data_IF_655408634541
#
_entry.id   IF_655408634541
#
_cell.length_a   1.000
_cell.length_b   1.000
_cell.length_c   1.000
_cell.angle_alpha   90.00
_cell.angle_beta   90.00
_cell.angle_gamma   90.00
#
_symmetry.space_group_name_H-M   'P 1'
#
loop_
_entity.id
_entity.type
_entity.pdbx_description
1 polymer ?
#
# COMPACT_ATOMS: atom_id res chain seq x y z
N UNK A 1 -26.43 0.97 6.30
CA UNK A 1 -24.83 1.20 7.47
C UNK A 1 -23.88 -0.03 6.38
N UNK A 2 -23.37 0.50 5.74
CA UNK A 2 -22.35 -0.92 5.26
C UNK A 2 -20.80 -0.60 5.59
N UNK A 3 -20.27 0.64 6.66
CA UNK A 3 -19.23 0.54 7.20
C UNK A 3 -18.70 -0.97 7.51
N UNK A 4 -17.65 -1.38 7.47
CA UNK A 4 -16.26 -2.42 7.83
C UNK A 4 -16.54 -2.84 9.17
N UNK A 5 -17.58 -3.00 9.85
CA UNK A 5 -17.52 -2.96 11.43
C UNK A 5 -18.11 -4.56 11.73
N UNK A 6 -17.70 -5.29 11.88
CA UNK A 6 -18.32 -6.52 12.17
C UNK A 6 -19.02 -7.13 11.56
N UNK A 7 -20.12 -7.70 11.52
CA UNK A 7 -21.66 -8.29 10.80
C UNK A 7 -21.87 -6.83 10.07
N UNK A 8 -21.85 -5.85 9.82
CA UNK A 8 -22.76 -4.75 9.37
C UNK A 8 -22.99 -4.99 8.10
N UNK A 9 -22.01 -5.19 7.20
CA UNK A 9 -22.37 -5.43 5.72
C UNK A 9 -23.35 -6.60 5.82
N UNK A 10 -24.00 -7.53 6.49
CA UNK A 10 -25.47 -8.42 6.64
C UNK A 10 -26.32 -7.20 6.44
N UNK A 11 -25.99 -6.22 7.04
CA UNK A 11 -27.42 -4.99 6.94
C UNK A 11 -27.56 -4.24 5.51
N UNK A 12 -26.71 -4.93 4.54
CA UNK A 12 -27.35 -3.89 3.09
C UNK A 12 -28.24 -5.07 2.25
N UNK A 13 -28.59 -4.28 1.70
CA UNK A 13 -29.91 -5.10 0.88
C UNK A 13 -29.24 -5.33 -0.83
N UNK A 14 -28.93 -6.87 -0.53
CA UNK A 14 -28.47 -7.57 -1.43
C UNK A 14 -28.94 -7.61 -3.09
N UNK A 15 -30.34 -7.19 -2.92
CA UNK A 15 -31.07 -7.00 -3.86
C UNK A 15 -30.48 -5.34 -5.03
N UNK A 16 -30.18 -4.63 -4.14
CA UNK A 16 -29.94 -3.10 -4.34
C UNK A 16 -28.48 -3.10 -5.07
N UNK A 17 -27.72 -4.02 -4.80
CA UNK A 17 -26.03 -3.95 -5.03
C UNK A 17 -26.39 -4.75 -6.81
N UNK A 18 -25.80 -3.38 -7.43
CA UNK A 18 -25.60 -3.50 -8.84
C UNK A 18 -24.44 -4.30 -9.29
N UNK A 19 -24.17 -5.13 -10.65
CA UNK A 19 -23.03 -6.00 -10.73
C UNK A 19 -22.13 -5.17 -11.04
N UNK A 20 -20.95 -5.46 -10.96
CA UNK A 20 -19.95 -4.20 -10.97
C UNK A 20 -19.11 -4.91 -11.87
N UNK A 21 -18.70 -4.05 -13.22
CA UNK A 21 -17.33 -4.36 -14.02
C UNK A 21 -16.65 -3.14 -14.02
N UNK A 22 -15.12 -3.24 -13.47
CA UNK A 22 -14.06 -2.87 -12.94
C UNK A 22 -13.30 -2.40 -14.27
N UNK A 23 -12.82 -1.66 -14.98
CA UNK A 23 -11.55 -0.80 -16.19
C UNK A 23 -10.50 -0.03 -14.89
N UNK A 24 -9.65 -0.79 -14.54
CA UNK A 24 -9.04 0.37 -13.84
C UNK A 24 -8.15 1.00 -15.10
N UNK A 25 -7.85 2.34 -14.22
CA UNK A 25 -6.80 3.19 -15.19
C UNK A 25 -5.56 3.76 -14.65
N UNK A 26 -4.95 2.92 -13.43
CA UNK A 26 -3.76 3.06 -12.48
C UNK A 26 -3.43 1.78 -11.73
N UNK A 27 -2.71 1.55 -11.81
CA UNK A 27 -1.27 0.49 -11.49
C UNK A 27 -1.29 0.58 -9.96
N UNK A 28 -2.07 0.69 -9.14
CA UNK A 28 -2.02 0.78 -7.51
C UNK A 28 -2.93 0.32 -7.01
N UNK A 29 -4.08 0.82 -6.67
CA UNK A 29 -4.92 0.13 -5.63
C UNK A 29 -5.30 -1.00 -5.67
N UNK A 30 -5.41 -1.46 -6.63
CA UNK A 30 -6.12 -2.81 -7.15
C UNK A 30 -7.14 -2.95 -6.73
N UNK A 31 -8.15 -1.82 -5.95
CA UNK A 31 -9.32 -2.26 -5.49
C UNK A 31 -10.58 -3.24 -6.47
N UNK A 32 -10.07 -3.44 -7.88
CA UNK A 32 -11.24 -3.66 -8.96
C UNK A 32 -10.82 -5.17 -8.23
N UNK A 33 -10.36 -5.97 -7.95
CA UNK A 33 -9.95 -6.96 -7.06
C UNK A 33 -10.37 -7.19 -5.80
N UNK A 34 -10.60 -5.83 -5.24
CA UNK A 34 -11.22 -6.10 -3.74
C UNK A 34 -12.93 -6.01 -3.45
N UNK A 35 -12.95 -5.98 -2.50
CA UNK A 35 -14.33 -6.29 -1.60
C UNK A 35 -14.74 -5.26 -0.70
N UNK A 36 -13.69 -4.15 -0.58
CA UNK A 36 -13.62 -3.16 0.09
C UNK A 36 -14.02 -1.52 -0.37
N UNK A 37 -14.62 -0.19 -0.24
CA UNK A 37 -14.46 0.51 -0.69
C UNK A 37 -13.86 1.45 -0.03
N UNK A 38 -13.50 2.35 -0.20
CA UNK A 38 -13.08 3.41 1.18
C UNK A 38 -13.53 4.94 0.62
N UNK A 39 -14.19 5.31 1.34
CA UNK A 39 -15.22 6.78 1.45
C UNK A 39 -14.73 8.01 2.64
N UNK A 40 -14.55 9.12 2.13
CA UNK A 40 -14.47 10.18 3.12
C UNK A 40 -15.75 10.73 3.23
N UNK A 41 -15.83 10.29 4.85
CA UNK A 41 -16.77 11.39 5.69
C UNK A 41 -16.61 12.34 5.62
N UNK A 42 -17.03 13.43 5.55
CA UNK A 42 -16.81 14.65 5.05
C UNK A 42 -17.34 15.47 6.63
N UNK A 43 -18.03 15.04 7.32
CA UNK A 43 -18.65 15.53 8.39
C UNK A 43 -17.65 15.44 9.45
N UNK A 44 -16.81 14.29 10.05
CA UNK A 44 -15.95 14.40 10.61
C UNK A 44 -14.19 14.50 9.87
N UNK A 45 -14.51 14.21 8.68
CA UNK A 45 -13.17 14.14 8.03
C UNK A 45 -12.26 12.74 8.51
N UNK A 46 -13.08 11.41 8.68
CA UNK A 46 -12.54 10.02 8.27
C UNK A 46 -13.04 9.39 6.94
N UNK A 47 -11.40 8.39 6.43
CA UNK A 47 -11.51 7.75 5.77
C UNK A 47 -12.82 6.28 6.45
N UNK A 48 -13.70 6.15 5.97
CA UNK A 48 -14.19 4.75 5.91
C UNK A 48 -14.47 3.81 5.33
N UNK A 49 -14.08 2.73 5.59
CA UNK A 49 -14.26 1.57 4.97
C UNK A 49 -15.35 0.88 4.41
N UNK A 50 -16.25 0.57 3.87
CA UNK A 50 -17.39 -0.31 2.77
C UNK A 50 -17.45 -1.26 2.59
N UNK A 51 -17.72 -2.39 3.33
CA UNK A 51 -17.26 -3.56 2.77
C UNK A 51 -18.49 -4.22 2.32
N UNK A 52 -19.26 -5.27 1.24
CA UNK A 52 -19.67 -5.76 1.08
C UNK A 52 -19.22 -7.17 0.02
N UNK A 53 -19.85 -8.67 0.37
CA UNK A 53 -19.19 -9.37 -1.01
C UNK A 53 -19.19 -9.56 -2.54
N UNK A 54 -20.50 -9.03 -2.14
CA UNK A 54 -20.82 -8.44 -3.68
C UNK A 54 -20.70 -7.09 -4.37
N UNK A 55 -19.48 -6.43 -3.78
CA UNK A 55 -18.83 -4.93 -4.39
C UNK A 55 -17.91 -5.29 -4.94
N UNK A 56 -17.34 -6.50 -4.50
CA UNK A 56 -16.33 -7.36 -5.64
C UNK A 56 -16.47 -7.03 -7.07
N UNK A 57 -15.44 -6.52 -7.59
CA UNK A 57 -16.46 -6.76 -9.02
C UNK A 57 -16.30 -8.22 -9.91
N UNK A 58 -17.15 -8.12 -10.52
CA UNK A 58 -17.39 -9.43 -11.02
C UNK A 58 -16.85 -9.58 -12.57
N UNK A 59 -16.51 -8.65 -12.88
CA UNK A 59 -15.37 -8.42 -14.28
C UNK A 59 -14.68 -7.11 -14.10
N UNK A 60 -12.88 -8.10 -14.60
CA UNK A 60 -11.98 -6.67 -14.11
C UNK A 60 -11.70 -6.77 -16.09
N UNK A 61 -11.72 -5.50 -15.98
CA UNK A 61 -10.57 -5.33 -17.31
C UNK A 61 -9.33 -4.82 -17.54
N UNK A 62 -8.38 -5.69 -17.34
CA UNK A 62 -7.44 -4.88 -17.07
C UNK A 62 -6.79 -4.76 -18.52
N UNK A 63 -7.10 -3.52 -18.77
CA UNK A 63 -6.41 -3.10 -20.38
C UNK A 63 -4.95 -1.78 -20.01
N UNK A 64 -3.65 -2.50 -20.02
CA UNK A 64 -1.99 -1.60 -19.87
C UNK A 64 -2.69 -0.29 -20.76
N UNK A 65 -3.45 -0.08 -22.14
CA UNK A 65 -3.30 0.73 -23.20
C UNK A 65 -4.29 2.24 -21.96
N UNK A 66 -4.95 1.86 -21.20
CA UNK A 66 -5.94 3.04 -20.52
C UNK A 66 -5.16 3.43 -19.28
N UNK A 67 -3.54 3.06 -18.98
CA UNK A 67 -2.35 3.87 -18.12
C UNK A 67 -1.86 4.09 -18.68
N UNK A 68 -1.19 4.89 -19.95
CA UNK A 68 -0.15 5.10 -20.79
C UNK A 68 -0.37 7.16 -20.53
N UNK A 69 -1.79 7.43 -20.41
CA UNK A 69 -1.98 8.85 -20.29
C UNK A 69 -1.30 9.51 -18.35
N UNK A 70 -0.86 8.39 -17.87
CA UNK A 70 -0.48 8.60 -16.28
C UNK A 70 0.48 9.60 -16.01
N UNK A 71 0.52 10.69 -15.96
CA UNK A 71 2.23 11.47 -15.22
C UNK A 71 3.19 10.39 -14.97
N UNK A 72 4.21 10.77 -15.15
CA UNK A 72 5.20 9.94 -14.61
C UNK A 72 5.11 9.85 -12.67
N UNK A 73 4.96 10.93 -12.06
CA UNK A 73 5.15 10.82 -11.05
C UNK A 73 3.84 10.30 -10.09
N UNK A 74 2.73 10.15 -11.38
CA UNK A 74 1.33 9.63 -10.50
C UNK A 74 1.61 7.87 -10.64
N UNK A 75 2.16 7.32 -11.90
CA UNK A 75 2.88 6.22 -11.95
C UNK A 75 3.64 5.94 -10.94
N UNK A 76 4.65 6.52 -10.69
CA UNK A 76 5.58 6.18 -9.74
C UNK A 76 5.18 5.97 -8.30
N UNK A 77 4.12 6.72 -8.06
CA UNK A 77 3.19 6.65 -6.52
C UNK A 77 2.15 5.63 -6.67
N UNK A 78 1.87 5.48 -7.36
CA UNK A 78 0.85 4.11 -7.80
C UNK A 78 1.13 2.96 -7.59
N UNK A 79 2.54 2.40 -8.03
CA UNK A 79 3.50 1.73 -8.73
C UNK A 79 4.12 1.05 -7.15
N UNK A 80 4.41 2.34 -6.56
CA UNK A 80 4.88 2.22 -4.74
C UNK A 80 3.81 1.64 -4.04
N UNK A 81 2.27 1.87 -4.47
CA UNK A 81 1.80 1.28 -3.82
C UNK A 81 1.25 0.03 -3.70
N UNK A 82 1.71 -0.63 -5.35
CA UNK A 82 1.47 -1.98 -5.30
C UNK A 82 2.41 -2.62 -4.72
N UNK A 83 3.82 -2.25 -4.56
CA UNK A 83 5.00 -2.36 -3.84
C UNK A 83 4.31 -2.77 -2.20
N UNK A 84 4.24 -1.59 -1.67
CA UNK A 84 3.21 -1.88 -0.30
C UNK A 84 2.28 -2.64 0.17
N UNK A 85 1.20 -2.87 -1.10
CA UNK A 85 0.11 -4.28 -0.87
C UNK A 85 1.17 -5.13 -0.59
N UNK A 86 1.69 -5.45 -1.77
CA UNK A 86 2.46 -7.26 -2.04
C UNK A 86 3.54 -7.31 -0.49
N UNK A 87 4.22 -6.60 0.10
CA UNK A 87 5.74 -6.52 1.04
C UNK A 87 4.64 -6.64 2.47
N UNK A 88 3.81 -5.57 2.45
CA UNK A 88 2.62 -5.74 3.47
C UNK A 88 2.19 -6.86 3.82
N UNK A 89 1.70 -7.58 2.94
CA UNK A 89 0.78 -8.84 2.97
C UNK A 89 1.86 -9.65 3.01
N UNK A 90 2.53 -9.83 2.06
CA UNK A 90 4.09 -10.88 2.42
C UNK A 90 4.68 -11.24 3.93
N UNK A 91 4.65 -10.11 4.95
CA UNK A 91 5.06 -9.72 5.82
C UNK A 91 3.97 -9.66 6.92
N UNK A 92 2.58 -9.71 6.86
CA UNK A 92 1.41 -9.40 7.91
C UNK A 92 1.28 -11.36 8.25
N UNK A 93 0.95 -10.94 9.85
CA UNK A 93 1.21 -12.67 10.28
C UNK A 93 -0.29 -13.50 9.63
N UNK A 94 0.03 -14.29 10.29
CA UNK A 94 -0.94 -15.82 9.37
C UNK A 94 -0.44 -16.58 8.35
N UNK A 95 -0.59 -17.78 8.64
CA UNK A 95 0.01 -18.80 7.59
C UNK A 95 -1.24 -18.68 6.54
N UNK A 96 -0.53 -18.22 5.30
CA UNK A 96 -1.44 -18.27 3.62
C UNK A 96 -0.62 -18.33 2.63
N UNK A 97 0.24 -19.27 2.26
CA UNK A 97 1.55 -19.69 1.28
C UNK A 97 1.21 -18.86 0.40
N UNK A 98 0.03 -19.18 -0.56
CA UNK A 98 -0.94 -18.61 -1.38
C UNK A 98 -0.75 -17.08 -2.15
N UNK A 99 -1.03 -16.37 -0.97
CA UNK A 99 -0.91 -14.79 -0.61
C UNK A 99 0.51 -14.42 -0.65
N UNK A 100 1.57 -15.04 0.26
CA UNK A 100 3.07 -15.17 -0.13
C UNK A 100 3.46 -15.01 -1.61
N UNK A 101 3.26 -16.06 -2.10
CA UNK A 101 3.47 -16.49 -3.01
C UNK A 101 2.80 -15.62 -4.48
N UNK A 102 2.04 -15.17 -4.40
CA UNK A 102 1.63 -13.65 -5.24
C UNK A 102 1.99 -12.58 -4.62
N UNK A 103 2.12 -11.93 -3.39
CA UNK A 103 3.18 -10.78 -3.22
C UNK A 103 4.72 -11.20 -3.57
N UNK A 104 5.41 -12.51 -3.62
CA UNK A 104 6.55 -11.73 -3.63
C UNK A 104 6.62 -11.93 -5.55
N UNK A 105 5.94 -12.56 -6.37
CA UNK A 105 5.71 -12.39 -8.06
C UNK A 105 5.30 -10.86 -7.75
N UNK A 106 4.14 -10.52 -7.28
CA UNK A 106 3.96 -9.02 -7.13
C UNK A 106 5.24 -8.02 -6.83
N UNK A 107 6.38 -8.14 -6.27
CA UNK A 107 7.20 -7.30 -5.64
C UNK A 107 8.41 -7.48 -6.59
N UNK A 108 8.51 -8.49 -7.38
CA UNK A 108 9.04 -8.93 -8.79
C UNK A 108 9.39 -8.30 -10.02
N UNK A 109 7.87 -8.01 -9.96
CA UNK A 109 7.36 -7.27 -11.33
C UNK A 109 7.35 -5.98 -11.13
N UNK A 110 7.14 -5.30 -10.05
CA UNK A 110 7.61 -3.90 -9.34
C UNK A 110 8.74 -4.10 -9.62
N UNK A 111 9.88 -4.52 -8.97
CA UNK A 111 10.81 -4.23 -9.10
C UNK A 111 11.84 -4.32 -10.66
N UNK A 112 11.32 -4.70 -11.74
CA UNK A 112 11.66 -4.92 -13.06
C UNK A 112 10.74 -4.14 -13.76
N UNK A 113 9.73 -3.33 -13.42
CA UNK A 113 9.10 -2.81 -14.52
C UNK A 113 8.71 -1.38 -13.98
N UNK A 114 8.94 -1.34 -12.84
CA UNK A 114 8.19 0.44 -12.24
C UNK A 114 9.30 1.93 -12.87
N UNK A 115 10.73 1.50 -12.54
CA UNK A 115 11.30 2.68 -13.66
C UNK A 115 11.28 2.58 -15.42
N UNK A 116 11.02 1.69 -15.77
CA UNK A 116 10.66 1.99 -16.86
C UNK A 116 9.17 2.40 -17.11
N UNK A 117 8.17 1.96 -16.87
CA UNK A 117 6.82 2.18 -16.59
C UNK A 117 6.83 3.79 -16.50
N UNK A 118 7.50 4.62 -15.55
CA UNK A 118 7.79 5.75 -14.88
C UNK A 118 8.28 6.78 -15.77
N UNK A 119 9.33 6.35 -16.49
CA UNK A 119 10.21 7.13 -16.98
C UNK A 119 9.97 6.86 -18.69
N UNK A 120 9.23 5.64 -19.53
CA UNK A 120 8.86 5.39 -20.63
C UNK A 120 7.43 5.34 -20.17
N UNK A 121 6.68 6.33 -20.39
CA UNK A 121 5.05 6.01 -19.90
C UNK A 121 4.05 5.33 -20.74
N UNK A 122 4.92 5.12 -22.49
CA UNK A 122 4.12 4.16 -23.67
C UNK A 122 4.58 3.19 -23.61
N UNK A 123 5.96 2.51 -22.70
CA UNK A 123 5.99 1.01 -22.33
C UNK A 123 5.18 0.17 -22.28
N UNK A 124 4.46 -0.56 -22.89
CA UNK A 124 3.39 -1.19 -22.99
C UNK A 124 3.29 -2.64 -21.96
N UNK A 125 4.91 -3.32 -22.24
CA UNK A 125 4.78 -4.71 -21.29
C UNK A 125 5.00 -3.61 -19.83
N UNK A 126 6.26 -2.77 -19.79
CA UNK A 126 5.81 -2.26 -18.19
C UNK A 126 5.04 -2.02 -17.38
N UNK A 127 4.00 -1.46 -18.30
CA UNK A 127 2.43 -1.09 -17.99
C UNK A 127 1.52 -1.75 -17.65
N UNK A 128 1.77 -3.06 -18.46
CA UNK A 128 0.92 -4.81 -18.13
C UNK A 128 1.55 -5.17 -17.00
N UNK A 129 3.16 -5.12 -16.70
CA UNK A 129 3.45 -5.95 -15.78
C UNK A 129 3.05 -5.39 -14.50
N UNK A 130 3.01 -4.02 -14.67
CA UNK A 130 2.86 -3.38 -13.01
C UNK A 130 0.87 -3.15 -12.86
N UNK A 131 0.43 -3.16 -13.42
CA UNK A 131 -1.08 -3.31 -13.54
C UNK A 131 -1.35 -4.72 -13.14
N UNK A 132 -0.78 -5.77 -13.74
CA UNK A 132 -0.58 -7.36 -13.10
C UNK A 132 0.09 -7.21 -11.16
N UNK A 133 1.11 -6.14 -11.23
CA UNK A 133 1.80 -6.45 -9.82
C UNK A 133 0.61 -5.83 -8.81
N UNK A 134 0.02 -4.60 -9.15
CA UNK A 134 -1.24 -4.12 -8.41
C UNK A 134 -2.07 -5.38 -8.24
N UNK A 135 -2.50 -6.23 -8.91
CA UNK A 135 -3.49 -6.77 -8.69
C UNK A 135 -3.38 -7.78 -8.11
N UNK A 136 -2.06 -8.39 -8.26
CA UNK A 136 -1.30 -9.23 -7.37
C UNK A 136 -1.26 -9.02 -5.78
N UNK A 137 -0.58 -7.63 -5.70
CA UNK A 137 -0.73 -7.08 -4.03
C UNK A 137 -2.19 -6.60 -3.75
N UNK A 138 -3.21 -6.70 -4.57
CA UNK A 138 -4.50 -6.76 -3.88
C UNK A 138 -5.50 -8.14 -4.07
N UNK A 139 -4.85 -9.03 -4.58
CA UNK A 139 -5.45 -10.19 -4.38
C UNK A 139 -4.20 -10.71 -2.96
N UNK A 140 -3.55 -10.17 -2.78
CA UNK A 140 -2.40 -10.66 -1.71
C UNK A 140 -2.99 -10.09 -0.51
N UNK A 141 -3.14 -9.02 -0.32
CA UNK A 141 -3.19 -7.91 1.09
C UNK A 141 -4.67 -8.31 1.41
N UNK A 142 -4.90 -9.55 0.93
CA UNK A 142 -6.88 -10.14 1.60
C UNK A 142 -6.11 -10.84 2.79
N UNK A 143 -5.16 -11.21 2.75
CA UNK A 143 -3.82 -11.87 3.85
C UNK A 143 -4.45 -10.67 5.42
N UNK A 144 -3.86 -9.45 4.96
CA UNK A 144 -3.44 -8.34 5.88
C UNK A 144 -2.87 -7.05 5.23
N UNK A 145 -2.60 -6.37 5.99
CA UNK A 145 -1.93 -4.63 5.52
C UNK A 145 -1.18 -4.13 6.56
N UNK A 146 -0.71 -3.76 7.12
CA UNK A 146 0.46 -3.17 8.30
C UNK A 146 0.47 -1.69 8.70
N UNK A 147 1.58 -1.61 9.06
CA UNK A 147 2.33 -0.01 9.67
C UNK A 147 2.56 1.10 8.25
N UNK A 148 2.86 0.53 7.37
CA UNK A 148 2.66 1.98 5.98
C UNK A 148 1.28 2.04 5.75
N UNK A 149 -0.10 1.40 5.68
CA UNK A 149 -1.10 1.94 5.60
C UNK A 149 -1.67 2.19 6.84
N UNK A 150 -1.46 1.96 7.93
CA UNK A 150 -2.28 2.32 9.32
C UNK A 150 -1.33 3.71 9.20
N UNK A 151 0.05 3.69 8.74
CA UNK A 151 0.26 5.42 9.26
C UNK A 151 -0.37 6.47 7.77
N UNK A 152 -0.42 5.90 6.82
CA UNK A 152 -0.84 6.92 5.51
C UNK A 152 -1.95 6.86 5.36
N UNK A 153 -3.37 6.22 6.37
CA UNK A 153 -4.46 6.54 5.91
C UNK A 153 -4.94 7.83 6.89
N UNK A 154 -4.20 8.01 7.86
CA UNK A 154 -4.53 9.31 8.95
C UNK A 154 -3.71 10.48 7.97
N UNK A 155 -2.25 10.42 7.67
CA UNK A 155 -1.75 11.65 6.78
C UNK A 155 -2.59 11.81 5.67
N UNK A 156 -3.27 10.82 4.77
CA UNK A 156 -4.17 11.00 3.56
C UNK A 156 -5.49 11.96 4.25
N UNK A 157 -6.13 11.50 5.40
CA UNK A 157 -7.39 12.03 5.59
C UNK A 157 -7.02 13.86 6.15
N UNK A 158 -6.03 13.83 7.27
CA UNK A 158 -5.42 15.29 7.67
C UNK A 158 -4.75 16.13 6.41
N UNK A 159 -3.92 15.70 5.98
CA UNK A 159 -2.93 16.86 4.83
C UNK A 159 -3.55 16.50 3.36
N UNK A 160 -4.60 15.38 2.84
CA UNK A 160 -4.99 15.28 1.53
C UNK A 160 -3.71 15.19 0.79
N UNK A 161 -2.66 14.57 1.25
CA UNK A 161 -1.52 13.82 0.37
C UNK A 161 -1.91 12.99 -0.34
N UNK A 162 -1.33 12.68 -1.23
CA UNK A 162 -1.69 11.60 -2.63
C UNK A 162 -1.63 9.55 -1.91
N UNK A 163 -2.50 9.11 -1.88
CA UNK A 163 -2.14 7.69 -0.69
C UNK A 163 -0.74 6.94 -1.40
N UNK A 164 -0.60 6.68 -2.26
CA UNK A 164 0.62 6.03 -3.01
C UNK A 164 1.92 6.56 -2.45
N UNK A 165 1.99 8.11 -2.22
CA UNK A 165 3.27 8.86 -2.03
C UNK A 165 3.51 9.06 -0.49
N UNK A 166 2.76 9.12 -0.06
CA UNK A 166 2.77 8.69 1.47
C UNK A 166 3.27 7.11 1.77
N UNK A 167 2.36 6.23 1.15
CA UNK A 167 3.09 4.57 1.83
C UNK A 167 4.76 4.74 1.20
N UNK A 168 4.99 5.43 -0.28
CA UNK A 168 6.48 4.84 -0.75
C UNK A 168 7.38 6.02 0.62
N UNK A 169 7.14 6.95 1.13
CA UNK A 169 7.82 7.72 1.72
C UNK A 169 7.91 6.95 3.36
N UNK A 170 6.75 6.11 4.22
CA UNK A 170 7.25 5.75 4.87
C UNK A 170 7.63 4.57 5.03
N UNK A 171 7.52 3.74 4.06
CA UNK A 171 7.48 2.15 3.82
C UNK A 171 9.07 1.77 4.16
N UNK A 172 10.40 2.71 3.98
CA UNK A 172 11.75 2.09 4.71
C UNK A 172 11.51 2.59 5.96
N UNK A 173 10.90 3.43 7.05
CA UNK A 173 11.28 3.58 8.05
C UNK A 173 9.90 2.35 9.06
N UNK A 174 8.60 2.19 8.24
CA UNK A 174 7.84 0.71 8.61
C UNK A 174 9.04 -0.45 8.31
N UNK A 175 9.91 -0.73 7.37
CA UNK A 175 10.29 -1.75 7.40
C UNK A 175 11.34 -2.24 8.85
N UNK A 176 11.59 -0.46 8.64
CA UNK A 176 13.11 -0.95 10.06
C UNK A 176 12.52 -1.13 11.20
N UNK A 177 11.51 -0.60 11.30
CA UNK A 177 10.33 -0.83 12.56
C UNK A 177 10.28 -2.18 13.01
N UNK A 178 10.06 -2.84 11.81
CA UNK A 178 9.48 -4.13 11.81
C UNK A 178 10.64 -5.32 11.97
N UNK A 179 11.62 -4.94 11.86
CA UNK A 179 12.87 -5.66 11.36
C UNK A 179 12.93 -6.90 12.41
N UNK A 180 12.97 -7.06 13.52
CA UNK A 180 12.79 -8.07 14.24
C UNK A 180 12.00 -9.00 14.30
N UNK A 181 11.24 -8.72 13.80
CA UNK A 181 9.59 -9.58 13.11
C UNK A 181 10.01 -10.52 11.62
N UNK A 182 10.32 -9.29 10.69
CA UNK A 182 10.74 -9.48 9.61
C UNK A 182 11.55 -10.06 9.04
N UNK A 183 13.53 -9.70 9.39
CA UNK A 183 14.49 -10.24 8.77
C UNK A 183 14.47 -11.26 8.07
N UNK A 184 14.26 -12.58 8.55
CA UNK A 184 14.37 -13.44 8.07
C UNK A 184 13.85 -13.81 7.03
N UNK A 185 12.48 -13.11 6.93
CA UNK A 185 11.24 -13.30 5.75
C UNK A 185 11.75 -12.58 4.67
N UNK A 186 12.29 -11.08 4.88
CA UNK A 186 12.75 -10.12 3.83
C UNK A 186 14.28 -10.59 3.25
N UNK A 187 14.77 -11.21 3.87
CA UNK A 187 16.02 -11.77 3.59
C UNK A 187 16.31 -12.94 2.69
N UNK A 188 14.94 -14.01 2.82
CA UNK A 188 14.66 -15.08 1.36
C UNK A 188 13.90 -13.98 0.40
N UNK A 189 13.06 -13.04 0.59
CA UNK A 189 13.09 -12.36 -0.41
C UNK A 189 13.98 -11.69 -1.44
N UNK A 190 14.60 -10.72 -0.78
CA UNK A 190 15.94 -10.56 -1.21
C UNK A 190 16.55 -11.58 -2.16
N UNK A 191 16.75 -12.94 -1.56
CA UNK A 191 17.54 -13.90 -2.36
C UNK A 191 16.57 -14.35 -3.22
N UNK A 192 15.49 -14.15 -3.31
CA UNK A 192 14.52 -14.38 -4.54
C UNK A 192 15.08 -13.51 -5.95
N UNK A 193 14.68 -12.03 -5.43
CA UNK A 193 14.50 -11.41 -6.15
C UNK A 193 15.92 -11.16 -6.66
N UNK A 194 17.15 -11.81 -6.30
CA UNK A 194 18.55 -11.38 -6.96
C UNK A 194 19.33 -10.16 -5.95
N UNK A 195 18.65 -9.62 -4.91
CA UNK A 195 19.10 -8.45 -3.63
C UNK A 195 19.92 -9.29 -2.82
N UNK A 196 21.73 -8.71 -3.26
CA UNK A 196 22.26 -8.97 -2.03
C UNK A 196 21.75 -8.38 -0.78
N UNK A 197 22.97 -8.86 0.13
CA UNK A 197 23.00 -8.42 1.99
C UNK A 197 21.73 -8.30 2.65
N UNK A 198 21.10 -9.76 2.44
CA UNK A 198 19.38 -9.68 2.71
C UNK A 198 18.85 -8.86 2.99
N UNK A 199 18.31 -8.48 4.52
CA UNK A 199 17.54 -7.34 4.68
C UNK A 199 17.99 -5.93 4.46
N UNK A 200 19.06 -5.96 5.03
CA UNK A 200 19.74 -4.42 5.18
C UNK A 200 19.53 -4.23 3.09
N UNK A 201 20.93 -5.16 1.80
CA UNK A 201 20.33 -4.86 0.70
C UNK A 201 18.78 -4.31 0.16
N UNK A 202 17.67 -5.27 1.00
CA UNK A 202 16.63 -4.88 0.36
C UNK A 202 16.07 -3.50 1.13
N UNK A 203 16.62 -3.10 1.96
CA UNK A 203 16.22 -1.63 2.39
C UNK A 203 17.31 -0.37 1.46
N UNK A 204 18.18 -1.05 0.85
CA UNK A 204 18.81 -0.24 0.48
C UNK A 204 18.82 -0.03 -1.21
N UNK A 205 18.02 -1.30 -1.79
CA UNK A 205 17.30 -1.27 -2.83
C UNK A 205 15.98 0.19 -2.62
N UNK A 206 14.90 -0.05 -1.66
CA UNK A 206 13.76 0.51 -1.53
C UNK A 206 14.00 2.21 -1.47
N UNK A 207 15.43 2.38 -0.69
CA UNK A 207 16.14 3.51 -1.12
C UNK A 207 16.18 4.48 -2.28
N UNK A 208 16.85 3.21 -2.97
CA UNK A 208 17.51 3.36 -4.25
C UNK A 208 16.21 3.88 -5.05
N UNK A 209 15.11 2.63 -5.65
CA UNK A 209 13.84 2.72 -6.24
C UNK A 209 13.24 4.38 -5.58
N UNK A 210 12.67 4.81 -4.82
CA UNK A 210 12.25 5.83 -4.06
C UNK A 210 12.95 7.00 -4.55
N UNK A 211 14.68 6.87 -4.92
CA UNK A 211 15.24 8.02 -5.41
C UNK A 211 15.28 8.13 -7.03
N UNK A 212 15.51 7.45 -7.29
CA UNK A 212 15.35 7.12 -8.63
C UNK A 212 13.85 7.58 -9.59
N UNK A 213 12.74 7.19 -8.50
CA UNK A 213 11.85 8.06 -8.66
C UNK A 213 11.11 9.42 -8.62
N UNK A 214 11.81 9.81 -7.59
CA UNK A 214 11.89 10.86 -7.36
C UNK A 214 10.87 11.45 -6.36
N UNK A 215 10.78 9.89 -5.57
CA UNK A 215 9.98 10.39 -4.13
C UNK A 215 10.60 10.81 -2.91
N UNK A 216 10.30 11.72 -2.60
CA UNK A 216 10.79 12.58 -1.41
C UNK A 216 11.14 11.47 -0.22
N UNK A 217 12.30 12.00 0.68
CA UNK A 217 13.06 11.03 1.58
C UNK A 217 12.26 11.15 2.70
N UNK A 218 11.50 12.23 2.99
CA UNK A 218 10.75 12.54 4.41
C UNK A 218 9.29 12.90 4.08
N UNK A 219 8.35 12.78 5.37
CA UNK A 219 6.92 13.03 4.93
C UNK A 219 6.49 14.84 5.78
N UNK A 220 7.51 15.57 5.77
CA UNK A 220 8.12 16.93 5.99
C UNK A 220 8.18 17.80 4.76
N UNK A 221 9.01 16.73 3.81
CA UNK A 221 8.71 17.11 2.16
C UNK A 221 7.65 16.88 1.85
N UNK A 222 6.71 16.68 1.75
CA UNK A 222 5.26 16.28 0.98
C UNK A 222 4.34 17.47 1.96
N UNK A 223 4.84 17.98 2.94
CA UNK A 223 4.07 19.12 3.89
C UNK A 223 3.08 18.62 4.83
N UNK A 224 3.55 17.75 5.92
CA UNK A 224 3.34 16.89 6.49
C UNK A 224 4.31 17.78 7.78
N UNK A 225 2.82 18.26 8.78
CA UNK A 225 3.56 19.31 10.24
C UNK A 225 3.92 18.10 11.08
N UNK A 226 4.82 18.30 11.98
CA UNK A 226 5.68 17.09 12.89
C UNK A 226 4.65 18.04 14.34
N UNK A 227 3.84 19.35 14.30
CA UNK A 227 2.84 19.70 15.06
C UNK A 227 1.66 18.30 15.34
N UNK A 228 1.45 17.67 14.37
CA UNK A 228 0.33 16.71 14.02
C UNK A 228 0.49 15.25 14.88
N UNK A 229 1.61 14.88 15.24
CA UNK A 229 2.22 13.62 15.11
C UNK A 229 1.27 12.91 16.51
N UNK A 230 0.90 13.20 17.95
CA UNK A 230 -0.04 13.01 18.23
C UNK A 230 -1.70 12.55 17.62
N UNK A 231 -1.92 13.45 16.77
CA UNK A 231 -2.89 12.66 16.42
C UNK A 231 -3.07 12.07 15.33
N UNK A 232 -2.06 11.90 14.60
CA UNK A 232 -1.33 11.02 13.66
C UNK A 232 -1.56 9.81 14.16
N UNK A 233 -0.92 9.76 15.39
CA UNK A 233 -0.29 8.51 16.18
C UNK A 233 -1.71 7.74 16.43
N UNK A 234 -2.66 8.67 17.27
CA UNK A 234 -4.10 8.11 17.80
C UNK A 234 -5.05 7.36 16.93
N UNK A 235 -4.76 8.18 15.75
CA UNK A 235 -5.62 7.75 14.63
C UNK A 235 -5.14 6.52 14.10
N UNK A 236 -3.49 6.32 13.36
CA UNK A 236 -3.03 5.01 13.51
C UNK A 236 -2.94 3.81 13.79
N UNK A 237 -3.53 3.93 15.19
CA UNK A 237 -3.20 2.48 16.31
C UNK A 237 -4.13 2.14 16.33
N UNK A 238 -5.65 2.95 15.69
CA UNK A 238 -7.18 1.71 15.25
C UNK A 238 -7.34 2.22 14.07
N UNK A 239 -6.43 2.19 12.96
CA UNK A 239 -6.34 1.92 11.56
C UNK A 239 -6.94 0.42 11.58
N UNK A 240 -7.98 -0.12 10.72
CA UNK A 240 -8.14 -1.12 10.69
C UNK A 240 -7.21 -2.00 9.98
N UNK A 241 -6.03 -1.69 9.11
CA UNK A 241 -4.77 -1.82 8.89
C UNK A 241 -3.67 -2.37 10.23
N UNK A 242 -4.16 -1.56 11.23
CA UNK A 242 -2.76 -1.96 12.22
C UNK A 242 -2.39 -3.23 12.95
N UNK A 243 -3.81 -4.02 12.59
CA UNK A 243 -3.84 -5.47 13.07
C UNK A 243 -3.11 -6.14 12.01
N UNK A 244 -2.67 -6.03 10.94
CA UNK A 244 -2.08 -6.87 10.33
C UNK A 244 -0.77 -6.50 10.70
N UNK A 245 -0.02 -5.32 11.38
CA UNK A 245 1.19 -5.00 11.25
C UNK A 245 1.79 -6.06 12.15
N UNK A 246 3.41 -6.60 11.94
CA UNK A 246 3.93 -7.67 12.20
C UNK A 246 4.64 -7.48 13.82
N UNK A 247 4.72 -6.37 14.73
CA UNK A 247 4.85 -5.85 15.87
C UNK A 247 3.58 -4.82 15.63
N UNK A 248 2.99 -4.95 16.99
CA UNK A 248 1.51 -4.27 17.32
C UNK A 248 2.13 -2.73 17.21
N UNK A 249 1.25 -2.45 16.78
CA UNK A 249 1.05 -0.55 16.41
C UNK A 249 0.74 -0.20 18.48
N UNK A 250 1.53 0.61 18.68
CA UNK A 250 1.31 1.29 20.27
C UNK A 250 1.24 2.58 20.41
N UNK A 251 0.80 3.62 21.02
CA UNK A 251 0.94 4.95 20.75
C UNK A 251 2.47 5.18 21.16
N UNK A 252 3.08 4.24 22.01
CA UNK A 252 4.21 5.10 22.52
C UNK A 252 5.31 4.18 21.45
N UNK A 253 5.23 3.45 20.44
CA UNK A 253 6.11 2.76 19.29
C UNK A 253 5.84 3.65 17.94
N UNK A 254 4.56 4.05 18.01
CA UNK A 254 4.32 4.32 16.62
C UNK A 254 4.48 6.26 16.51
N UNK A 255 4.60 6.94 17.66
CA UNK A 255 4.75 8.32 17.97
C UNK A 255 6.16 8.32 17.40
N UNK A 256 7.37 7.87 17.79
CA UNK A 256 9.15 7.62 16.82
C UNK A 256 8.88 7.63 15.63
N UNK A 257 7.89 6.43 15.57
CA UNK A 257 8.03 6.03 14.20
C UNK A 257 7.65 6.95 12.95
N UNK A 258 6.69 7.70 13.64
CA UNK A 258 5.99 9.31 12.78
C UNK A 258 7.07 10.02 12.49
N UNK A 259 7.78 10.46 13.92
CA UNK A 259 9.17 11.75 14.25
C UNK A 259 9.58 11.18 13.22
N UNK A 260 10.56 9.99 13.07
CA UNK A 260 11.63 9.78 12.44
C UNK A 260 11.22 10.15 10.81
N UNK A 261 10.28 9.18 10.46
CA UNK A 261 9.43 9.44 8.92
C UNK A 261 9.46 10.72 8.53
N UNK A 262 8.80 12.10 9.40
CA UNK A 262 8.95 12.96 9.36
C UNK A 262 10.24 14.11 9.33
N UNK A 263 10.94 13.60 10.10
CA UNK A 263 12.21 14.50 10.19
C UNK A 263 13.18 14.22 9.40
N UNK A 264 12.58 12.50 8.52
CA UNK A 264 13.82 12.16 7.65
C UNK A 264 15.26 11.06 8.17
N UNK A 265 14.77 10.70 9.53
CA UNK A 265 15.66 9.96 10.24
C UNK A 265 15.50 8.59 10.20
N UNK A 266 15.92 8.11 9.42
CA UNK A 266 16.17 6.42 9.04
C UNK A 266 16.86 5.42 10.06
#
# INVERSE_FOLDING_TARGET
DFEDIGDWFSRADVNGIAPIIAVPTTSGTGSEVGRAGVITDESNHTKKIIFHPKIMPSITLCDPELTIGLPPHITAATGMDALSHSLEAYCAPGFHPQADGIAIEGIRLVKENLEAATREGTNISARANMMAAALMGATAFQKGLGGMHAMAHPIGAVFDAHHGLINAVVMPYVLKFNREAIEVRIARLADYLGIEGGFDGFLAWILEIRASLGIKHSLAEIGVDIAKIDELAAMAVVDPSAGGNPIALTIENITPLFRDAILGEL
#
